data_IF_730551799358
#
_entry.id   IF_730551799358
#
_cell.length_a   1.000
_cell.length_b   1.000
_cell.length_c   1.000
_cell.angle_alpha   90.00
_cell.angle_beta   90.00
_cell.angle_gamma   90.00
#
_symmetry.space_group_name_H-M   'P 1'
#
loop_
_entity.id
_entity.type
_entity.pdbx_description
1 polymer ?
#
# COMPACT_ATOMS: atom_id res chain seq x y z
N UNK A 1 2.93 23.93 -11.88
CA UNK A 1 3.10 22.61 -10.87
C UNK A 1 3.99 21.99 -11.27
N UNK A 2 4.61 22.23 -10.42
CA UNK A 2 6.43 21.58 -10.53
C UNK A 2 6.08 19.83 -9.88
N UNK A 3 6.53 18.92 -10.14
CA UNK A 3 6.26 17.56 -10.25
C UNK A 3 6.44 16.97 -8.98
N UNK A 4 5.30 16.72 -8.27
CA UNK A 4 5.19 16.72 -7.01
C UNK A 4 5.99 15.23 -6.94
N UNK A 5 7.18 14.90 -6.00
CA UNK A 5 7.09 13.55 -6.00
C UNK A 5 6.37 12.36 -5.55
N UNK A 6 5.40 13.01 -4.36
CA UNK A 6 4.75 12.26 -3.85
C UNK A 6 3.90 11.58 -5.01
N UNK A 7 3.49 11.64 -5.80
CA UNK A 7 2.22 11.29 -7.04
C UNK A 7 2.96 10.30 -7.65
N UNK A 8 4.72 10.16 -7.55
CA UNK A 8 5.34 8.94 -8.31
C UNK A 8 5.41 8.05 -7.12
N UNK A 9 5.86 7.83 -5.90
CA UNK A 9 5.46 7.02 -4.99
C UNK A 9 3.74 6.28 -5.06
N UNK A 10 2.80 6.77 -5.24
CA UNK A 10 1.60 6.82 -5.12
C UNK A 10 1.13 6.24 -6.55
N UNK A 11 1.40 6.35 -7.36
CA UNK A 11 1.47 5.42 -8.83
C UNK A 11 1.96 4.30 -8.83
N UNK A 12 3.57 4.27 -8.34
CA UNK A 12 4.03 3.33 -8.32
C UNK A 12 3.23 1.84 -7.52
N UNK A 13 3.28 2.07 -6.21
CA UNK A 13 2.05 1.52 -5.05
C UNK A 13 1.24 0.98 -6.24
N UNK A 14 0.36 1.79 -7.19
CA UNK A 14 -1.07 1.68 -7.74
C UNK A 14 -0.57 0.58 -8.85
N UNK A 15 0.57 0.93 -9.68
CA UNK A 15 1.27 -0.17 -10.62
C UNK A 15 1.90 -1.64 -10.12
N UNK A 16 2.64 -1.10 -8.72
CA UNK A 16 3.10 -2.56 -8.44
C UNK A 16 1.64 -3.68 -8.09
N UNK A 17 0.67 -3.03 -7.16
CA UNK A 17 -0.54 -3.76 -6.73
C UNK A 17 -1.43 -4.24 -7.87
N UNK A 18 -1.49 -3.06 -9.23
CA UNK A 18 -2.03 -3.92 -10.16
C UNK A 18 -1.22 -4.98 -11.18
N UNK A 19 0.14 -5.05 -11.31
CA UNK A 19 0.40 -6.07 -11.62
C UNK A 19 0.79 -7.03 -11.01
N UNK A 20 1.00 -7.05 -9.48
CA UNK A 20 0.35 -8.40 -8.41
C UNK A 20 -0.42 -8.96 -8.30
N UNK A 21 -2.03 -8.40 -9.46
CA UNK A 21 -2.94 -9.01 -9.20
C UNK A 21 -3.09 -10.43 -10.31
N UNK A 22 -2.41 -9.65 -11.70
CA UNK A 22 -2.17 -10.78 -12.47
C UNK A 22 -0.94 -12.38 -12.60
N UNK A 23 0.26 -11.06 -11.54
CA UNK A 23 1.36 -12.20 -11.81
C UNK A 23 1.60 -13.10 -10.43
N UNK A 24 1.03 -12.29 -9.34
CA UNK A 24 1.07 -13.67 -8.28
C UNK A 24 0.06 -14.66 -8.21
N UNK A 25 0.72 -15.79 -8.30
CA UNK A 25 0.04 -17.30 -7.83
C UNK A 25 -1.48 -17.47 -6.91
N UNK A 26 -2.27 -17.94 -7.10
CA UNK A 26 -2.95 -18.20 -5.63
C UNK A 26 -2.41 -18.81 -4.19
N UNK A 27 -2.79 -18.43 -3.53
CA UNK A 27 -2.28 -18.30 -2.41
C UNK A 27 -3.28 -19.31 -1.57
N UNK A 28 -2.63 -20.68 -1.20
CA UNK A 28 -3.63 -21.92 -0.39
C UNK A 28 -3.30 -21.62 0.96
N UNK A 29 -4.86 -21.24 1.05
CA UNK A 29 -5.26 -20.79 2.65
C UNK A 29 -5.92 -21.88 3.92
N UNK A 30 -5.48 -23.65 3.42
CA UNK A 30 -6.34 -24.47 3.82
C UNK A 30 -6.11 -24.11 5.56
N UNK A 31 -4.68 -24.05 5.47
CA UNK A 31 -4.47 -24.02 7.24
C UNK A 31 -5.20 -23.16 8.34
N UNK A 32 -6.08 -22.45 7.43
CA UNK A 32 -6.80 -21.27 8.31
C UNK A 32 -8.05 -21.79 8.46
N UNK A 33 -8.60 -23.04 8.28
CA UNK A 33 -9.79 -23.92 8.78
C UNK A 33 -11.15 -23.02 8.48
N UNK A 34 -11.16 -22.42 7.58
CA UNK A 34 -12.11 -20.44 7.87
C UNK A 34 -13.29 -20.91 7.00
N UNK A 35 -14.12 -21.14 7.58
CA UNK A 35 -15.32 -21.51 6.35
C UNK A 35 -15.87 -20.11 5.77
N UNK A 36 -15.17 -18.52 5.85
CA UNK A 36 -15.03 -17.83 4.73
C UNK A 36 -13.70 -17.82 3.97
N UNK A 37 -13.67 -18.51 3.13
CA UNK A 37 -12.65 -18.31 1.96
C UNK A 37 -12.60 -16.38 1.12
N UNK A 38 -11.51 -16.09 1.46
CA UNK A 38 -11.39 -14.43 1.71
C UNK A 38 -10.18 -14.57 0.14
N UNK A 39 -10.45 -13.65 -0.80
CA UNK A 39 -9.76 -14.27 -1.95
C UNK A 39 -8.95 -13.11 -1.97
N UNK A 40 -7.82 -13.17 -1.68
CA UNK A 40 -6.53 -12.52 -1.25
C UNK A 40 -6.54 -11.15 -2.42
N UNK A 41 -6.64 -11.72 -3.57
CA UNK A 41 -6.41 -11.05 -4.65
C UNK A 41 -7.34 -9.99 -4.84
N UNK A 42 -8.56 -9.63 -4.34
CA UNK A 42 -9.27 -8.92 -4.09
C UNK A 42 -8.15 -7.56 -3.47
N UNK A 43 -7.43 -7.56 -2.19
CA UNK A 43 -6.65 -6.70 -1.58
C UNK A 43 -5.91 -5.80 -2.55
N UNK A 44 -5.36 -6.78 -3.53
CA UNK A 44 -4.74 -5.88 -4.68
C UNK A 44 -5.08 -4.99 -5.19
N UNK A 45 -6.31 -5.52 -5.85
CA UNK A 45 -7.52 -4.44 -6.34
C UNK A 45 -7.67 -3.39 -5.29
N UNK A 46 -8.16 -3.65 -4.10
CA UNK A 46 -8.11 -2.44 -3.20
C UNK A 46 -7.02 -1.68 -2.42
N UNK A 47 -5.89 -1.94 -2.65
CA UNK A 47 -4.54 -1.38 -2.58
C UNK A 47 -4.19 -0.57 -3.43
N UNK A 48 -4.18 -1.15 -5.36
CA UNK A 48 -4.61 -0.25 -6.58
C UNK A 48 -5.29 0.43 -6.67
N UNK A 49 -6.61 0.39 -6.30
CA UNK A 49 -7.66 1.50 -6.30
C UNK A 49 -7.46 2.74 -5.38
N UNK A 50 -7.25 2.32 -3.94
CA UNK A 50 -6.98 3.54 -2.77
C UNK A 50 -5.56 4.43 -3.40
N UNK A 51 -4.53 3.67 -3.52
CA UNK A 51 -3.11 4.59 -4.37
C UNK A 51 -3.64 5.53 -5.17
N UNK A 52 -4.58 4.90 -6.15
CA UNK A 52 -4.92 5.64 -7.33
C UNK A 52 -6.05 7.12 -6.74
N UNK A 53 -6.64 6.61 -6.17
CA UNK A 53 -8.05 7.53 -5.19
C UNK A 53 -6.74 8.91 -4.69
N UNK A 54 -5.78 7.76 -3.75
CA UNK A 54 -4.99 8.64 -2.97
C UNK A 54 -4.09 10.25 -3.93
N UNK A 55 -3.94 9.57 -5.05
CA UNK A 55 -3.22 10.48 -6.11
C UNK A 55 -4.10 11.53 -6.49
N UNK A 56 -5.18 11.60 -6.72
CA UNK A 56 -5.98 12.26 -7.17
C UNK A 56 -6.60 13.22 -6.09
N UNK A 57 -6.31 13.09 -4.75
CA UNK A 57 -6.57 14.05 -3.54
C UNK A 57 -5.26 15.26 -3.35
N UNK A 58 -4.59 15.69 -4.78
CA UNK A 58 -4.15 16.46 -4.28
C UNK A 58 -4.00 17.67 -4.03
N UNK A 59 -5.07 18.02 -4.30
CA UNK A 59 -5.71 19.40 -3.18
C UNK A 59 -5.44 19.36 -1.95
N UNK A 60 -6.28 18.09 -1.04
CA UNK A 60 -6.20 17.71 0.54
C UNK A 60 -4.88 16.87 1.04
N UNK A 61 -4.13 17.65 1.47
CA UNK A 61 -3.02 16.86 1.46
C UNK A 61 -3.47 16.48 3.28
N UNK A 62 -3.91 16.47 3.90
CA UNK A 62 -4.40 16.17 5.01
C UNK A 62 -4.77 15.11 4.64
N UNK A 63 -5.92 14.72 3.97
CA UNK A 63 -6.69 13.44 3.43
C UNK A 63 -5.68 12.55 2.53
N UNK A 64 -4.66 12.92 2.11
CA UNK A 64 -3.81 12.32 1.55
C UNK A 64 -3.15 11.61 3.00
N UNK A 65 -2.42 12.12 3.66
CA UNK A 65 -1.71 11.69 5.15
C UNK A 65 -2.66 10.50 5.32
N UNK A 66 -3.63 11.10 6.00
CA UNK A 66 -4.73 10.13 6.61
C UNK A 66 -5.11 8.81 5.83
N UNK A 67 -4.89 9.01 4.90
CA UNK A 67 -5.55 7.75 3.71
C UNK A 67 -4.22 6.94 3.42
N UNK A 68 -2.67 7.28 3.19
CA UNK A 68 -1.31 6.75 3.38
C UNK A 68 -1.20 6.25 4.28
N UNK A 69 -1.61 6.39 5.98
CA UNK A 69 -1.29 6.01 7.18
C UNK A 69 -2.63 4.77 7.19
N UNK A 70 -3.97 4.69 7.24
CA UNK A 70 -4.66 3.58 6.74
C UNK A 70 -4.05 2.73 5.36
N UNK A 71 -3.74 3.28 4.77
CA UNK A 71 -3.12 2.19 3.77
C UNK A 71 -2.05 1.85 3.85
N UNK A 72 -0.91 2.42 4.88
CA UNK A 72 0.29 1.70 5.72
C UNK A 72 -0.18 0.54 6.46
N UNK A 73 -1.24 0.89 7.48
CA UNK A 73 -1.62 -0.09 8.79
C UNK A 73 -2.24 -1.22 7.39
N UNK A 74 -2.86 -0.96 6.66
CA UNK A 74 -3.32 -2.20 5.84
C UNK A 74 -2.63 -2.98 5.17
N UNK A 75 -1.10 -2.62 5.18
CA UNK A 75 -0.12 -3.56 4.44
C UNK A 75 0.99 -3.94 5.47
N UNK A 76 0.80 -3.71 7.02
CA UNK A 76 1.58 -4.05 7.92
C UNK A 76 0.81 -5.55 7.98
N UNK A 77 -0.46 -5.05 8.44
CA UNK A 77 -1.58 -6.21 8.74
C UNK A 77 -1.43 -7.34 7.94
N UNK A 78 -1.53 -7.04 6.37
CA UNK A 78 -0.90 -8.32 5.57
C UNK A 78 0.06 -9.15 5.52
N UNK A 79 1.40 -8.24 6.00
CA UNK A 79 2.66 -8.39 6.03
C UNK A 79 2.47 -9.36 6.97
N UNK A 80 2.18 -9.61 8.15
CA UNK A 80 2.32 -10.08 9.73
C UNK A 80 1.38 -11.54 9.37
N UNK A 81 -0.23 -11.07 8.39
CA UNK A 81 -1.01 -12.42 8.33
C UNK A 81 -0.25 -13.42 6.91
N UNK A 82 0.87 -13.12 6.28
CA UNK A 82 1.48 -13.96 5.26
C UNK A 82 2.84 -14.55 5.86
N UNK A 83 2.92 -13.61 6.91
CA UNK A 83 4.29 -14.67 7.46
C UNK A 83 3.55 -15.15 8.68
N UNK A 84 2.42 -14.98 9.30
CA UNK A 84 2.22 -16.23 9.87
C UNK A 84 1.75 -17.75 8.82
N UNK A 85 1.26 -16.97 7.53
CA UNK A 85 0.77 -18.38 7.42
C UNK A 85 2.24 -19.17 6.56
N UNK A 86 3.47 -18.43 6.43
CA UNK A 86 4.81 -18.94 6.01
C UNK A 86 4.92 -19.74 7.28
N UNK A 87 4.78 -19.57 8.68
CA UNK A 87 4.94 -20.45 10.10
C UNK A 87 4.03 -21.87 9.83
N UNK A 88 3.23 -21.52 8.71
CA UNK A 88 1.87 -22.86 9.19
C UNK A 88 2.06 -23.48 7.86
N UNK A 89 2.71 -23.47 6.56
CA UNK A 89 2.90 -24.16 5.58
C UNK A 89 4.09 -24.56 4.95
N UNK A 90 3.91 -25.87 4.11
CA UNK A 90 4.88 -26.46 4.06
C UNK A 90 5.32 -26.37 2.62
N UNK A 91 4.73 -25.46 1.63
CA UNK A 91 4.93 -24.88 0.69
C UNK A 91 5.23 -23.12 0.88
N UNK A 92 6.77 -22.21 1.21
CA UNK A 92 7.03 -21.46 1.81
C UNK A 92 7.22 -20.25 0.47
N UNK A 93 7.15 -21.00 -0.70
CA UNK A 93 7.66 -20.21 -2.05
C UNK A 93 6.26 -19.06 -2.47
N UNK A 94 5.26 -19.78 -2.50
CA UNK A 94 4.36 -18.41 -2.54
C UNK A 94 3.76 -17.62 -1.57
N UNK A 95 3.78 -17.81 -0.55
CA UNK A 95 3.99 -16.96 0.80
C UNK A 95 5.37 -15.67 0.73
N UNK A 96 5.99 -15.79 0.52
CA UNK A 96 7.17 -15.09 -0.02
C UNK A 96 7.11 -14.25 -1.02
N UNK A 97 6.43 -14.80 -2.49
CA UNK A 97 6.56 -13.85 -3.39
C UNK A 97 5.49 -12.80 -3.00
N UNK A 98 4.61 -13.35 -2.15
CA UNK A 98 3.34 -12.62 -1.89
C UNK A 98 3.84 -11.43 -0.94
N UNK A 99 4.66 -11.56 0.13
CA UNK A 99 5.31 -10.79 0.79
C UNK A 99 6.05 -9.78 0.34
N UNK A 100 6.65 -9.53 -1.03
CA UNK A 100 7.12 -8.29 -1.82
C UNK A 100 6.10 -7.35 -2.05
N UNK A 101 5.03 -7.98 -2.07
CA UNK A 101 4.22 -6.27 -2.23
C UNK A 101 3.66 -5.61 -1.63
N UNK A 102 3.45 -6.41 -0.05
CA UNK A 102 3.09 -4.95 0.93
C UNK A 102 5.28 -4.98 1.64
N UNK A 103 5.77 -5.17 1.30
CA UNK A 103 7.00 -4.91 1.87
C UNK A 103 7.70 -3.84 1.13
N UNK A 104 7.63 -3.45 -0.64
CA UNK A 104 7.66 -2.50 -1.73
C UNK A 104 6.79 -1.50 -1.23
N UNK A 105 5.17 -2.18 -0.86
CA UNK A 105 4.50 -0.71 -0.94
C UNK A 105 4.62 0.06 0.60
N UNK A 106 4.90 -0.77 1.65
CA UNK A 106 5.31 0.02 2.76
C UNK A 106 6.52 1.48 2.67
N UNK A 107 7.56 0.66 2.08
CA UNK A 107 8.53 1.64 1.49
C UNK A 107 8.14 2.46 1.06
N UNK A 108 7.41 2.68 0.09
CA UNK A 108 6.98 3.45 -0.90
C UNK A 108 5.55 4.00 -0.01
N UNK A 109 5.08 4.11 0.24
CA UNK A 109 4.04 4.72 1.41
C UNK A 109 4.55 5.64 2.04
N UNK A 110 5.83 5.22 3.96
CA UNK A 110 6.65 6.02 4.01
C UNK A 110 7.05 7.10 3.01
N UNK A 111 7.45 6.93 2.19
CA UNK A 111 8.59 7.49 1.39
C UNK A 111 7.32 8.96 0.84
N UNK A 112 6.22 8.35 0.24
CA UNK A 112 4.84 9.33 -0.64
C UNK A 112 4.41 10.15 0.64
N UNK A 113 4.34 9.83 2.31
CA UNK A 113 4.25 10.63 3.74
C UNK A 113 5.21 11.54 3.93
N UNK A 114 6.25 10.79 3.94
CA UNK A 114 7.64 12.18 3.81
C UNK A 114 7.34 13.19 2.73
N UNK A 115 6.92 12.56 1.95
CA UNK A 115 7.24 13.90 0.41
C UNK A 115 6.03 15.12 1.05
N UNK A 116 4.77 14.63 1.18
CA UNK A 116 3.59 15.01 1.51
C UNK A 116 3.68 15.55 2.57
N UNK A 117 4.26 15.67 3.61
CA UNK A 117 4.45 16.57 5.40
C UNK A 117 5.28 17.34 4.57
N UNK A 118 6.25 17.56 3.75
CA UNK A 118 7.41 18.38 3.81
C UNK A 118 6.72 19.62 3.07
N UNK A 119 5.72 18.95 1.87
CA UNK A 119 5.19 19.47 0.68
C UNK A 119 3.95 20.39 1.48
N UNK A 120 3.02 20.02 2.59
CA UNK A 120 2.52 20.94 3.68
C UNK A 120 2.78 21.92 4.37
N UNK A 121 4.03 21.63 5.05
CA UNK A 121 5.13 22.28 5.85
C UNK A 121 5.17 23.81 5.14
N UNK A 122 5.63 23.35 3.78
CA UNK A 122 5.92 24.76 2.86
C UNK A 122 4.71 25.46 2.84
N UNK A 123 3.86 25.23 2.35
CA UNK A 123 2.80 26.13 2.49
C UNK A 123 2.02 26.72 3.42
N UNK A 124 2.11 25.95 4.61
CA UNK A 124 1.90 26.71 5.84
C UNK A 124 3.17 27.46 6.53
N UNK A 125 4.41 27.41 6.03
CA UNK A 125 5.34 28.57 6.02
C UNK A 125 5.22 29.63 5.55
N UNK A 126 4.71 29.80 4.10
CA UNK A 126 4.30 31.03 3.34
C UNK A 126 3.18 31.33 3.92
N UNK A 127 2.13 30.57 4.41
CA UNK A 127 0.68 31.15 4.69
C UNK A 127 1.22 32.32 6.07
N UNK A 128 2.14 31.57 6.43
CA UNK A 128 3.08 32.52 8.29
C UNK A 128 3.31 33.58 7.59
N UNK A 129 3.93 34.44 5.92
CA UNK A 129 4.68 35.39 5.99
C UNK A 129 3.58 36.09 5.40
N UNK A 130 2.33 36.07 5.03
CA UNK A 130 1.72 36.44 4.70
C UNK A 130 0.56 37.56 5.62
#
# INVERSE_FOLDING_TARGET
>A
MIQRIQTVFLLLISIASGFGYFFLPTLDLSYLESAVSIPLKSYLILSASTAFLTLLLFKNRKIQLMINLIHLIIHVALAVFLIYGLFNTVDLNPFLVWLMVPFLSLILLILSSMSIRKDEDLIRSIDRLR
#
